data_IF_430881889083
#
_entry.id   IF_430881889083
#
_cell.length_a   1.000
_cell.length_b   1.000
_cell.length_c   1.000
_cell.angle_alpha   90.00
_cell.angle_beta   90.00
_cell.angle_gamma   90.00
#
_symmetry.space_group_name_H-M   'P 1'
#
loop_
_entity.id
_entity.type
_entity.pdbx_description
1 polymer ?
#
# COMPACT_ATOMS: atom_id res chain seq x y z
N UNK A 1 -6.34 24.72 19.90
CA UNK A 1 -5.30 23.62 19.96
C UNK A 1 -6.30 22.88 18.60
N UNK A 2 -6.25 23.20 17.53
CA UNK A 2 -7.26 22.89 16.86
C UNK A 2 -6.75 21.65 15.62
N UNK A 3 -7.05 20.64 16.15
CA UNK A 3 -6.79 19.34 15.15
C UNK A 3 -7.25 19.46 13.48
N UNK A 4 -7.26 20.27 12.71
CA UNK A 4 -7.80 20.04 11.36
C UNK A 4 -6.99 20.90 10.50
N UNK A 5 -5.69 20.82 10.45
CA UNK A 5 -5.00 20.91 9.44
C UNK A 5 -3.84 19.62 8.78
N UNK A 6 -4.40 18.25 8.83
CA UNK A 6 -3.33 17.47 8.15
C UNK A 6 -4.29 16.71 7.42
N UNK A 7 -5.19 17.12 6.48
CA UNK A 7 -5.38 16.18 5.53
C UNK A 7 -5.92 17.36 4.20
N UNK A 8 -4.63 18.01 3.47
CA UNK A 8 -5.67 18.35 2.26
C UNK A 8 -3.90 18.58 1.68
N UNK A 9 -4.06 17.19 0.70
CA UNK A 9 -3.02 16.99 -0.71
C UNK A 9 -2.98 15.43 -0.71
N UNK A 10 -4.35 14.77 -0.97
CA UNK A 10 -4.38 13.71 -2.09
C UNK A 10 -5.57 13.70 -2.50
N UNK A 11 -5.32 14.04 -3.76
CA UNK A 11 -7.03 14.04 -4.48
C UNK A 11 -6.52 12.59 -5.38
N UNK A 12 -7.38 11.79 -4.97
CA UNK A 12 -7.17 10.40 -5.89
C UNK A 12 -7.71 10.90 -6.81
N UNK A 13 -7.19 10.03 -8.25
CA UNK A 13 -6.93 10.75 -9.67
C UNK A 13 -7.79 9.23 -10.06
N UNK A 14 -9.32 9.68 -9.52
CA UNK A 14 -10.72 8.25 -10.06
C UNK A 14 -10.41 8.35 -11.77
N UNK A 15 -10.08 7.92 -12.33
CA UNK A 15 -9.98 7.32 -13.65
C UNK A 15 -11.12 7.03 -14.00
N UNK A 16 -12.00 7.24 -14.30
CA UNK A 16 -13.62 6.74 -14.86
C UNK A 16 -12.84 6.48 -15.76
N UNK A 17 -12.84 4.64 -16.12
CA UNK A 17 -12.92 4.36 -17.62
C UNK A 17 -14.63 3.66 -17.70
N UNK A 18 -15.17 4.48 -18.09
CA UNK A 18 -16.58 4.23 -18.61
C UNK A 18 -16.74 3.26 -19.73
N UNK A 19 -16.46 1.90 -19.69
CA UNK A 19 -16.55 0.76 -20.39
C UNK A 19 -18.52 0.64 -20.63
N UNK A 20 -18.65 0.96 -21.90
CA UNK A 20 -20.10 0.38 -22.49
C UNK A 20 -19.93 -0.13 -22.77
N UNK A 21 -20.86 -1.26 -21.89
CA UNK A 21 -20.59 -2.61 -22.38
C UNK A 21 -22.41 -3.08 -22.80
N UNK A 22 -22.48 -2.77 -24.01
CA UNK A 22 -23.87 -3.47 -24.65
C UNK A 22 -24.56 -4.89 -23.88
N UNK A 23 -25.83 -4.42 -23.84
CA UNK A 23 -26.63 -5.30 -23.27
C UNK A 23 -27.09 -6.13 -23.63
N UNK A 24 -26.67 -7.93 -23.50
CA UNK A 24 -27.48 -8.95 -24.00
C UNK A 24 -27.74 -9.62 -21.98
N UNK A 25 -29.10 -9.48 -22.05
CA UNK A 25 -29.33 -10.29 -20.72
C UNK A 25 -28.97 -11.32 -20.66
N UNK A 26 -28.07 -12.31 -20.20
CA UNK A 26 -28.11 -13.12 -20.06
C UNK A 26 -27.89 -13.54 -18.63
N UNK A 27 -28.32 -14.66 -17.86
CA UNK A 27 -28.41 -14.89 -16.62
C UNK A 27 -26.48 -15.09 -16.32
N UNK A 28 -25.72 -13.70 -16.25
CA UNK A 28 -24.49 -13.54 -16.33
C UNK A 28 -23.55 -14.21 -15.10
N UNK A 29 -22.32 -15.26 -15.58
CA UNK A 29 -22.05 -16.18 -14.69
C UNK A 29 -21.07 -15.10 -13.54
N UNK A 30 -20.72 -15.98 -12.92
CA UNK A 30 -19.51 -15.55 -11.54
C UNK A 30 -18.58 -16.28 -11.46
N UNK A 31 -17.37 -15.54 -11.45
CA UNK A 31 -16.17 -16.40 -10.98
C UNK A 31 -16.39 -17.03 -9.85
N UNK A 32 -16.14 -18.77 -10.03
CA UNK A 32 -16.06 -19.54 -8.57
C UNK A 32 -15.06 -20.06 -8.71
N UNK A 33 -13.50 -19.68 -8.94
CA UNK A 33 -12.41 -20.00 -8.43
C UNK A 33 -11.99 -18.78 -7.85
N UNK A 34 -12.76 -19.28 -6.25
CA UNK A 34 -12.09 -18.41 -5.53
C UNK A 34 -10.62 -18.43 -4.85
N UNK A 35 -9.83 -19.16 -4.86
CA UNK A 35 -8.93 -19.43 -4.28
C UNK A 35 -7.82 -19.66 -5.73
N UNK A 36 -7.40 -18.70 -5.71
CA UNK A 36 -6.08 -18.06 -7.16
C UNK A 36 -4.95 -18.06 -5.83
N UNK A 37 -3.92 -19.06 -6.36
CA UNK A 37 -2.18 -18.63 -6.31
C UNK A 37 -1.81 -17.35 -6.30
N UNK A 38 -1.15 -17.02 -4.75
CA UNK A 38 -0.42 -16.17 -4.96
C UNK A 38 0.93 -15.83 -5.38
N UNK A 39 1.19 -14.74 -6.16
CA UNK A 39 2.52 -15.20 -7.76
C UNK A 39 3.68 -14.28 -6.39
N UNK A 40 3.66 -13.72 -5.25
CA UNK A 40 4.67 -13.90 -4.69
C UNK A 40 5.40 -15.07 -4.12
N UNK A 41 6.85 -15.08 -4.08
CA UNK A 41 7.88 -16.10 -3.79
C UNK A 41 7.25 -16.21 -1.93
N UNK A 42 7.07 -15.34 -1.32
CA UNK A 42 7.17 -15.18 -0.33
C UNK A 42 5.40 -15.63 0.58
N UNK A 43 4.46 -15.65 -0.24
CA UNK A 43 3.30 -15.65 -0.18
C UNK A 43 2.92 -17.01 0.39
N UNK A 44 2.10 -17.25 1.29
CA UNK A 44 1.27 -18.66 1.71
C UNK A 44 1.12 -19.54 0.55
N UNK A 45 -0.16 -20.18 0.07
CA UNK A 45 -0.69 -20.30 -1.37
C UNK A 45 -1.77 -19.49 -2.04
N UNK A 46 -2.33 -19.14 -1.43
CA UNK A 46 -3.22 -18.05 -2.21
C UNK A 46 -3.85 -16.88 -1.44
N UNK A 47 -2.97 -17.02 0.22
CA UNK A 47 -3.01 -15.60 1.17
C UNK A 47 -1.78 -14.75 0.31
N UNK A 48 -2.08 -13.30 0.24
CA UNK A 48 -0.47 -12.57 0.10
C UNK A 48 -0.10 -12.36 1.58
N UNK A 49 1.44 -12.02 1.47
CA UNK A 49 1.69 -11.56 2.80
C UNK A 49 1.83 -10.07 3.21
N UNK A 50 2.75 -9.37 4.17
CA UNK A 50 2.69 -8.06 3.90
C UNK A 50 4.05 -7.52 3.74
N UNK A 51 4.53 -8.88 2.80
CA UNK A 51 5.78 -8.46 2.24
C UNK A 51 6.17 -7.88 0.67
N UNK A 52 7.08 -7.08 0.36
CA UNK A 52 6.65 -6.37 -0.69
C UNK A 52 8.14 -6.92 -1.98
N UNK A 53 8.01 -7.57 -2.84
CA UNK A 53 9.75 -7.63 -3.63
C UNK A 53 10.21 -6.18 -3.51
N UNK A 54 11.43 -5.90 -3.17
CA UNK A 54 12.74 -5.12 -3.39
C UNK A 54 12.18 -4.28 -4.77
N UNK A 55 12.82 -3.25 -4.76
CA UNK A 55 13.31 -2.48 -6.14
C UNK A 55 13.34 -3.20 -7.33
N UNK A 56 12.36 -3.05 -8.30
CA UNK A 56 12.16 -3.76 -9.54
C UNK A 56 12.91 -5.37 -9.30
N UNK A 57 12.55 -5.88 -8.25
CA UNK A 57 12.13 -7.45 -7.99
C UNK A 57 10.98 -7.60 -8.71
N UNK A 58 11.12 -9.16 -9.26
CA UNK A 58 10.26 -9.67 -10.00
C UNK A 58 9.67 -11.29 -9.64
N UNK A 59 8.35 -11.76 -9.78
CA UNK A 59 8.12 -13.14 -9.59
C UNK A 59 7.13 -13.22 -10.77
N UNK A 60 6.98 -13.97 -11.39
CA UNK A 60 6.29 -14.67 -12.65
C UNK A 60 5.90 -16.55 -11.58
N UNK A 61 4.48 -16.16 -11.05
CA UNK A 61 3.94 -17.67 -11.13
C UNK A 61 2.82 -18.09 -12.21
N UNK A 62 3.03 -19.64 -12.70
CA UNK A 62 1.60 -20.57 -12.64
C UNK A 62 1.36 -21.49 -11.81
N UNK A 63 -0.17 -21.45 -11.49
CA UNK A 63 -0.43 -22.23 -10.94
C UNK A 63 -1.93 -23.01 -11.83
N UNK A 64 -1.37 -24.40 -11.41
CA UNK A 64 -2.62 -25.60 -11.90
C UNK A 64 -3.89 -26.04 -10.76
N UNK A 65 -4.94 -25.72 -10.85
CA UNK A 65 -5.96 -26.21 -9.71
C UNK A 65 -7.33 -27.09 -10.38
N UNK A 66 -7.33 -28.24 -9.69
CA UNK A 66 -8.44 -29.65 -10.46
C UNK A 66 -9.32 -29.25 -8.90
N UNK A 67 -10.75 -28.70 -9.19
CA UNK A 67 -11.38 -28.71 -8.32
C UNK A 67 -13.41 -30.03 -8.43
N UNK A 68 -13.22 -30.57 -7.62
CA UNK A 68 -13.89 -31.30 -7.87
C UNK A 68 -15.98 -30.75 -7.09
N UNK A 69 -16.22 -30.63 -7.95
CA UNK A 69 -17.68 -30.34 -7.52
C UNK A 69 -17.71 -29.00 -7.01
N UNK A 70 -17.22 -27.95 -7.84
CA UNK A 70 -17.32 -26.47 -7.46
C UNK A 70 -18.19 -25.99 -7.37
N UNK A 71 -19.74 -26.55 -7.96
CA UNK A 71 -20.64 -25.79 -8.49
C UNK A 71 -21.76 -26.91 -8.47
N UNK A 72 -22.80 -26.80 -7.65
CA UNK A 72 -23.82 -27.90 -7.40
C UNK A 72 -25.12 -27.13 -7.03
N UNK A 73 -25.92 -27.45 -7.91
CA UNK A 73 -27.29 -26.94 -7.78
C UNK A 73 -28.32 -27.55 -6.88
N UNK A 74 -28.66 -27.71 -5.98
CA UNK A 74 -29.53 -28.18 -4.81
C UNK A 74 -30.84 -28.33 -4.91
N UNK A 75 -31.74 -29.30 -4.88
CA UNK A 75 -33.24 -29.30 -5.60
C UNK A 75 -33.80 -29.96 -4.61
N UNK A 76 -35.38 -30.04 -4.39
CA UNK A 76 -36.04 -30.62 -3.60
C UNK A 76 -35.99 -32.31 -4.01
N UNK A 77 -35.76 -32.12 -5.44
CA UNK A 77 -35.40 -33.92 -5.94
C UNK A 77 -34.30 -34.36 -5.94
N UNK A 78 -33.75 -33.71 -5.48
CA UNK A 78 -31.82 -34.20 -5.89
C UNK A 78 -31.07 -33.23 -6.42
N UNK A 79 -29.43 -33.54 -5.92
CA UNK A 79 -28.47 -32.40 -6.30
C UNK A 79 -28.20 -32.73 -7.70
N UNK A 80 -27.87 -31.65 -8.40
CA UNK A 80 -27.55 -31.62 -9.67
C UNK A 80 -25.94 -30.96 -9.49
N UNK A 81 -25.08 -31.56 -10.46
CA UNK A 81 -23.91 -31.06 -10.13
C UNK A 81 -23.64 -30.49 -11.43
N UNK A 82 -24.10 -29.01 -11.43
CA UNK A 82 -23.86 -27.70 -12.73
C UNK A 82 -22.00 -28.16 -12.93
N UNK A 83 -20.91 -28.20 -12.61
CA UNK A 83 -20.19 -28.45 -13.13
C UNK A 83 -19.32 -29.22 -11.59
N UNK A 84 -19.13 -31.16 -12.41
CA UNK A 84 -18.60 -31.80 -11.68
C UNK A 84 -17.34 -31.69 -11.51
N UNK A 85 -16.38 -31.07 -12.81
CA UNK A 85 -15.07 -31.69 -11.67
C UNK A 85 -14.33 -29.98 -12.99
N UNK A 86 -13.34 -29.34 -12.28
CA UNK A 86 -13.05 -28.33 -13.59
C UNK A 86 -11.35 -28.19 -13.34
N UNK A 87 -10.83 -27.84 -14.32
CA UNK A 87 -9.05 -27.93 -14.91
C UNK A 87 -8.99 -26.28 -14.94
N UNK A 88 -8.42 -25.67 -13.96
CA UNK A 88 -7.97 -24.29 -14.45
C UNK A 88 -6.02 -23.88 -13.99
N UNK A 89 -5.75 -22.64 -14.68
CA UNK A 89 -4.04 -22.40 -15.00
C UNK A 89 -4.48 -21.21 -14.59
N UNK A 90 -4.07 -20.64 -13.40
CA UNK A 90 -4.02 -19.13 -13.39
C UNK A 90 -2.12 -18.62 -13.58
N UNK A 91 -1.96 -17.87 -14.29
CA UNK A 91 -1.21 -17.46 -14.64
C UNK A 91 -0.66 -15.84 -14.00
N UNK A 92 0.62 -15.48 -13.28
CA UNK A 92 0.73 -14.89 -12.49
C UNK A 92 1.77 -13.68 -12.53
N UNK A 93 1.96 -12.47 -12.27
CA UNK A 93 3.08 -11.70 -12.43
C UNK A 93 3.33 -10.64 -11.34
N UNK A 94 3.77 -10.48 -10.73
CA UNK A 94 4.07 -9.06 -9.12
C UNK A 94 5.84 -8.55 -9.58
N UNK A 95 5.36 -7.12 -9.48
CA UNK A 95 6.94 -6.22 -9.55
C UNK A 95 6.69 -5.65 -8.54
N UNK A 96 8.13 -5.01 -7.54
CA UNK A 96 8.41 -4.19 -6.72
C UNK A 96 8.61 -2.81 -6.94
N UNK A 97 7.89 -1.68 -6.64
CA UNK A 97 8.40 -0.72 -6.88
C UNK A 97 8.88 -0.15 -5.76
N UNK A 98 10.01 0.59 -5.92
CA UNK A 98 10.95 0.98 -4.71
C UNK A 98 10.35 0.00 -3.36
N UNK A 99 10.49 0.48 -2.22
CA UNK A 99 10.80 -0.15 -1.01
C UNK A 99 9.31 -0.76 -0.78
N UNK A 100 8.07 -0.16 -0.91
CA UNK A 100 6.79 -0.51 -0.01
C UNK A 100 5.87 -0.83 -1.06
N UNK A 101 5.89 -0.47 -2.52
CA UNK A 101 5.19 -1.21 -3.19
C UNK A 101 4.82 -2.11 -4.21
N UNK A 102 4.18 -2.90 -4.56
CA UNK A 102 4.36 -4.31 -5.55
C UNK A 102 3.28 -3.85 -6.50
N UNK A 103 3.05 -4.28 -7.30
CA UNK A 103 2.10 -4.27 -8.69
C UNK A 103 1.79 -5.52 -9.24
N UNK A 104 0.86 -6.19 -9.42
CA UNK A 104 1.05 -7.10 -10.21
C UNK A 104 -0.06 -7.31 -11.21
N UNK A 105 -0.22 -8.33 -11.73
CA UNK A 105 -1.36 -8.96 -12.87
C UNK A 105 -1.62 -10.47 -12.58
N UNK A 106 -3.12 -10.92 -13.04
CA UNK A 106 -3.45 -12.54 -12.50
C UNK A 106 -4.17 -12.82 -14.29
N UNK A 107 -3.87 -13.72 -14.97
CA UNK A 107 -4.44 -14.04 -15.87
C UNK A 107 -5.58 -15.39 -15.50
N UNK A 108 -6.88 -15.46 -14.87
CA UNK A 108 -7.35 -16.96 -14.99
C UNK A 108 -7.42 -17.78 -16.28
N UNK A 109 -7.55 -18.90 -16.60
CA UNK A 109 -7.53 -19.73 -17.59
C UNK A 109 -8.75 -20.93 -17.22
N UNK A 110 -9.70 -21.12 -17.54
CA UNK A 110 -10.27 -22.32 -17.41
C UNK A 110 -9.93 -23.42 -18.53
N UNK A 111 -9.06 -24.30 -18.34
CA UNK A 111 -8.71 -25.48 -19.53
C UNK A 111 -9.87 -26.74 -19.91
N UNK A 112 -10.30 -26.95 -18.79
CA UNK A 112 -11.44 -27.44 -19.16
C UNK A 112 -12.24 -28.00 -17.70
N UNK A 113 -13.54 -28.31 -18.35
CA UNK A 113 -14.21 -28.50 -16.96
C UNK A 113 -15.83 -29.41 -17.77
N UNK A 114 -16.03 -30.39 -16.70
CA UNK A 114 -17.37 -31.26 -17.29
C UNK A 114 -18.50 -30.59 -16.40
N UNK A 115 -19.56 -30.25 -17.59
CA UNK A 115 -20.69 -29.26 -17.38
C UNK A 115 -21.93 -30.23 -17.22
N UNK A 116 -22.96 -30.11 -16.80
CA UNK A 116 -24.40 -30.70 -16.79
C UNK A 116 -24.36 -30.15 -18.44
N UNK A 117 -25.34 -31.32 -19.01
CA UNK A 117 -26.11 -31.15 -20.41
C UNK A 117 -27.22 -30.44 -20.70
N UNK A 118 -27.32 -29.34 -21.21
CA UNK A 118 -29.04 -29.20 -21.64
C UNK A 118 -28.97 -27.51 -20.87
N UNK A 119 -30.48 -27.61 -20.48
CA UNK A 119 -30.60 -26.25 -19.62
C UNK A 119 -31.26 -27.10 -18.44
N UNK A 120 -30.27 -26.64 -17.63
CA UNK A 120 -30.81 -27.06 -16.14
C UNK A 120 -31.08 -26.20 -14.86
N UNK A 121 -32.10 -25.71 -15.08
CA UNK A 121 -33.05 -25.17 -13.82
C UNK A 121 -33.00 -23.38 -14.55
N UNK A 122 -33.17 -23.40 -15.82
CA UNK A 122 -32.94 -21.94 -16.25
C UNK A 122 -31.63 -21.51 -16.70
N UNK A 123 -30.68 -22.27 -16.29
CA UNK A 123 -28.88 -22.18 -16.43
C UNK A 123 -28.64 -22.20 -17.84
N UNK A 124 -28.65 -21.46 -18.68
CA UNK A 124 -28.33 -21.96 -19.91
C UNK A 124 -26.81 -22.93 -20.39
N UNK A 125 -26.85 -23.11 -21.28
CA UNK A 125 -25.79 -24.28 -21.72
C UNK A 125 -24.67 -23.82 -20.94
N UNK A 126 -23.98 -24.87 -20.35
CA UNK A 126 -22.55 -23.97 -20.13
C UNK A 126 -21.48 -24.68 -20.99
N UNK A 127 -20.30 -23.78 -20.41
CA UNK A 127 -19.24 -23.72 -21.63
C UNK A 127 -18.16 -24.92 -20.80
N UNK A 128 -17.23 -25.55 -21.82
CA UNK A 128 -16.50 -26.44 -20.79
C UNK A 128 -14.72 -25.91 -20.68
N UNK A 129 -15.07 -24.58 -21.13
CA UNK A 129 -13.41 -23.79 -21.26
C UNK A 129 -13.59 -22.48 -21.44
N UNK A 130 -12.69 -21.73 -21.28
CA UNK A 130 -12.62 -20.01 -21.30
C UNK A 130 -11.71 -19.43 -20.47
N UNK A 131 -11.56 -17.86 -20.97
CA UNK A 131 -10.71 -17.44 -20.21
C UNK A 131 -11.44 -16.61 -18.30
N UNK A 132 -10.71 -16.32 -17.81
CA UNK A 132 -11.47 -15.86 -16.17
C UNK A 132 -10.87 -14.21 -17.10
N UNK A 133 -11.40 -13.81 -15.64
CA UNK A 133 -11.37 -11.76 -15.98
C UNK A 133 -9.84 -11.46 -15.20
N UNK A 134 -9.58 -10.97 -16.30
CA UNK A 134 -7.90 -10.73 -15.60
C UNK A 134 -8.14 -9.84 -14.63
N UNK A 135 -7.01 -9.77 -13.36
CA UNK A 135 -6.87 -8.98 -12.47
C UNK A 135 -5.49 -8.06 -12.35
N UNK A 136 -5.47 -6.84 -11.84
CA UNK A 136 -4.31 -5.80 -11.57
C UNK A 136 -4.60 -5.97 -10.09
N UNK A 137 -3.40 -5.75 -9.27
CA UNK A 137 -3.35 -5.83 -8.04
C UNK A 137 -2.45 -4.43 -7.85
N UNK A 138 -2.64 -4.41 -6.37
CA UNK A 138 -1.05 -3.19 -6.05
C UNK A 138 -1.25 -3.56 -4.63
N UNK A 139 -0.15 -3.35 -4.23
CA UNK A 139 0.00 -3.98 -2.63
C UNK A 139 1.09 -2.73 -1.56
N UNK A 140 0.61 -2.14 -0.42
CA UNK A 140 1.61 -0.93 -0.25
C UNK A 140 1.91 -1.64 1.18
N UNK A 141 2.95 -1.61 1.46
CA UNK A 141 3.26 -2.14 2.91
C UNK A 141 3.35 -0.67 4.05
N UNK A 142 2.95 -0.68 4.46
CA UNK A 142 2.52 0.24 5.41
C UNK A 142 3.64 -0.17 7.22
N UNK A 143 4.06 -0.87 7.64
CA UNK A 143 5.10 -1.83 8.94
C UNK A 143 5.43 -3.04 8.15
N UNK A 144 6.44 -3.33 8.76
CA UNK A 144 7.56 -4.24 7.98
C UNK A 144 8.94 -4.01 7.37
N UNK A 145 9.73 -4.89 7.28
CA UNK A 145 10.73 -4.73 6.49
C UNK A 145 10.53 -5.62 5.05
N UNK A 146 11.42 -5.07 3.84
CA UNK A 146 10.73 -5.53 2.69
C UNK A 146 11.15 -7.35 2.83
N UNK A 147 11.04 -8.14 1.54
CA UNK A 147 11.38 -9.16 1.22
C UNK A 147 12.80 -9.16 0.69
N UNK A 148 14.06 -10.08 1.90
CA UNK A 148 15.50 -9.75 1.18
C UNK A 148 15.24 -10.32 -0.26
N UNK A 149 16.63 -9.98 -0.48
CA UNK A 149 17.12 -10.16 -2.28
C UNK A 149 17.33 -11.78 -1.93
N UNK A 150 17.93 -12.34 -1.21
CA UNK A 150 18.76 -13.30 -0.70
C UNK A 150 17.58 -14.66 -0.20
N UNK A 151 16.34 -14.40 -0.21
CA UNK A 151 14.85 -14.79 -0.23
C UNK A 151 15.80 -15.38 1.48
N UNK A 152 15.25 -14.36 1.95
CA UNK A 152 15.25 -15.21 4.17
C UNK A 152 13.91 -13.65 3.94
N UNK A 153 13.36 -14.14 4.95
CA UNK A 153 12.38 -13.25 5.31
C UNK A 153 12.63 -12.92 7.11
N UNK A 154 12.55 -11.48 6.77
CA UNK A 154 12.94 -10.86 8.01
C UNK A 154 11.78 -11.29 9.06
N UNK A 155 12.39 -11.29 10.20
CA UNK A 155 11.55 -11.40 11.61
C UNK A 155 11.15 -9.95 11.88
N UNK A 156 9.95 -10.10 12.66
CA UNK A 156 9.16 -9.16 12.87
C UNK A 156 7.58 -9.07 12.16
N UNK A 157 6.67 -8.16 12.87
CA UNK A 157 5.21 -7.80 12.33
C UNK A 157 5.15 -7.03 11.04
N UNK A 158 4.31 -7.27 9.96
CA UNK A 158 4.17 -6.44 9.22
C UNK A 158 2.53 -6.44 8.65
N UNK A 159 1.92 -5.28 8.14
CA UNK A 159 1.28 -4.32 7.38
C UNK A 159 1.01 -4.30 6.48
N UNK A 160 0.41 -4.09 5.52
CA UNK A 160 -0.06 -3.64 4.19
C UNK A 160 -1.63 -3.68 4.04
N UNK A 161 -1.59 -2.85 2.95
CA UNK A 161 -3.01 -2.46 2.30
C UNK A 161 -2.52 -2.91 0.73
N UNK A 162 -4.13 -3.81 0.17
CA UNK A 162 -3.84 -3.90 -1.04
C UNK A 162 -5.03 -3.65 -1.63
N UNK A 163 -5.17 -3.23 -2.86
CA UNK A 163 -5.90 -3.36 -3.96
C UNK A 163 -6.20 -3.80 -4.96
N UNK A 164 -7.03 -4.68 -5.66
CA UNK A 164 -7.47 -5.19 -7.25
C UNK A 164 -8.46 -4.73 -8.34
N UNK A 165 -8.43 -5.04 -9.23
CA UNK A 165 -9.06 -4.73 -10.17
C UNK A 165 -9.14 -5.85 -11.27
N UNK A 166 -10.68 -6.22 -11.05
CA UNK A 166 -10.87 -7.49 -12.26
C UNK A 166 -11.66 -6.42 -13.67
N UNK A 167 -10.87 -6.79 -15.09
CA UNK A 167 -11.51 -6.25 -16.12
C UNK A 167 -12.78 -7.43 -16.40
N UNK A 168 -14.01 -7.25 -16.78
CA UNK A 168 -15.13 -7.60 -17.13
C UNK A 168 -14.88 -8.76 -18.71
N UNK A 169 -14.09 -9.14 -18.81
CA UNK A 169 -13.50 -9.87 -20.66
C UNK A 169 -13.75 -11.62 -20.22
N UNK A 170 -13.77 -12.14 -19.20
CA UNK A 170 -13.96 -13.40 -18.90
C UNK A 170 -15.14 -13.77 -19.48
N UNK A 171 -15.29 -15.39 -19.49
CA UNK A 171 -16.43 -16.34 -20.08
C UNK A 171 -17.17 -16.47 -19.22
N UNK A 172 -18.50 -15.72 -19.40
CA UNK A 172 -19.35 -16.21 -18.21
C UNK A 172 -20.48 -16.86 -18.02
N UNK A 173 -20.13 -18.18 -19.33
CA UNK A 173 -20.95 -19.22 -19.75
C UNK A 173 -19.94 -20.13 -19.09
N UNK A 174 -18.53 -19.69 -18.79
CA UNK A 174 -17.69 -21.37 -18.17
C UNK A 174 -17.76 -20.39 -16.35
N UNK A 175 -18.17 -19.60 -16.48
CA UNK A 175 -18.44 -19.69 -14.59
C UNK A 175 -16.85 -19.19 -14.55
N UNK A 176 -15.91 -18.32 -15.66
CA UNK A 176 -14.53 -17.92 -15.32
C UNK A 176 -14.73 -16.16 -14.94
N UNK A 177 -15.49 -15.67 -15.67
CA UNK A 177 -16.06 -14.54 -15.68
C UNK A 177 -17.19 -13.60 -14.79
N UNK A 178 -17.13 -12.31 -14.56
CA UNK A 178 -17.98 -11.78 -13.18
C UNK A 178 -18.86 -11.02 -14.51
N UNK A 179 -18.49 -11.36 -15.54
CA UNK A 179 -19.41 -10.19 -16.71
C UNK A 179 -19.95 -8.81 -16.00
N UNK A 180 -19.19 -7.78 -15.50
CA UNK A 180 -18.37 -7.25 -14.58
C UNK A 180 -17.52 -6.80 -14.09
N UNK A 181 -17.02 -5.50 -13.94
CA UNK A 181 -15.34 -4.93 -13.09
C UNK A 181 -15.99 -5.35 -12.03
N UNK A 182 -15.15 -5.80 -11.21
CA UNK A 182 -15.01 -5.84 -9.39
C UNK A 182 -13.95 -4.94 -9.04
N UNK A 183 -13.93 -4.64 -8.18
CA UNK A 183 -12.99 -3.54 -7.21
C UNK A 183 -12.73 -4.88 -5.83
N UNK A 184 -11.50 -4.61 -5.45
CA UNK A 184 -11.26 -5.24 -3.74
C UNK A 184 -10.42 -4.34 -3.36
N UNK A 185 -10.33 -4.32 -1.88
CA UNK A 185 -9.59 -3.97 -0.68
C UNK A 185 -9.40 -4.44 0.16
N UNK A 186 -7.86 -5.21 0.97
CA UNK A 186 -7.73 -5.47 1.79
C UNK A 186 -6.78 -4.78 2.72
N UNK A 187 -6.87 -5.54 4.05
CA UNK A 187 -5.46 -5.20 5.18
C UNK A 187 -5.15 -6.61 5.08
N UNK A 188 -3.66 -6.56 5.35
CA UNK A 188 -3.09 -7.76 5.27
C UNK A 188 -2.25 -7.40 6.58
N UNK A 189 -1.63 -8.56 7.55
CA UNK A 189 -0.86 -8.27 8.35
C UNK A 189 -0.31 -9.82 9.02
N UNK A 190 0.99 -10.26 8.55
CA UNK A 190 1.84 -11.51 9.28
C UNK A 190 2.61 -10.52 10.48
N UNK A 191 3.07 -12.30 10.46
CA UNK A 191 4.38 -12.33 11.76
C UNK A 191 5.48 -13.37 11.49
N UNK A 192 6.64 -12.61 11.47
CA UNK A 192 7.23 -13.84 10.97
C UNK A 192 8.14 -13.68 12.37
N UNK A 193 8.77 -15.20 12.88
CA UNK A 193 9.52 -15.64 13.64
C UNK A 193 10.60 -17.23 13.38
N UNK A 194 12.00 -16.69 13.01
CA UNK A 194 12.67 -18.45 12.88
C UNK A 194 11.95 -18.74 11.69
N UNK A 195 11.48 -18.67 10.58
CA UNK A 195 11.18 -19.00 9.34
C UNK A 195 9.51 -19.54 9.75
N UNK A 196 8.69 -19.47 10.85
CA UNK A 196 7.98 -19.54 11.55
C UNK A 196 6.76 -18.22 10.97
N UNK A 197 5.64 -18.43 9.78
CA UNK A 197 4.98 -17.42 9.45
C UNK A 197 3.63 -17.41 9.69
N UNK A 198 2.73 -16.65 10.29
CA UNK A 198 1.38 -16.43 10.88
C UNK A 198 0.76 -15.53 9.86
N UNK A 199 0.00 -14.95 9.59
CA UNK A 199 -1.08 -14.10 8.27
C UNK A 199 -2.17 -14.41 8.11
N UNK A 200 -2.30 -12.68 8.07
CA UNK A 200 -4.00 -13.13 8.09
C UNK A 200 -4.44 -11.49 6.82
N UNK A 201 -5.55 -11.65 6.69
CA UNK A 201 -6.18 -11.23 4.99
C UNK A 201 -8.04 -10.73 5.52
N UNK A 202 -8.55 -9.39 5.71
CA UNK A 202 -9.78 -8.72 5.74
C UNK A 202 -9.89 -8.00 4.73
N UNK A 203 -10.58 -8.47 3.86
CA UNK A 203 -11.37 -7.67 2.29
C UNK A 203 -12.17 -7.80 2.54
N UNK A 204 -12.68 -6.52 1.13
CA UNK A 204 -13.81 -6.45 0.59
C UNK A 204 -13.86 -6.09 -1.00
N UNK A 205 -14.79 -6.37 -1.12
CA UNK A 205 -14.98 -6.74 -3.09
C UNK A 205 -16.00 -6.64 -3.51
N UNK A 206 -16.68 -5.64 -4.30
CA UNK A 206 -17.63 -5.11 -4.64
C UNK A 206 -17.67 -5.12 -6.29
N UNK A 207 -18.71 -5.96 -6.90
CA UNK A 207 -19.13 -5.64 -7.51
C UNK A 207 -19.91 -4.56 -8.47
N UNK A 208 -19.50 -3.95 -9.60
CA UNK A 208 -20.17 -2.96 -10.40
C UNK A 208 -21.86 -3.23 -10.54
N UNK A 209 -22.12 -4.65 -11.06
CA UNK A 209 -23.20 -5.04 -11.34
C UNK A 209 -23.55 -6.48 -10.18
N UNK A 210 -25.11 -6.64 -9.96
CA UNK A 210 -25.46 -7.44 -8.88
C UNK A 210 -25.47 -8.46 -9.85
N UNK A 211 -25.11 -9.70 -9.12
CA UNK A 211 -25.66 -11.08 -10.07
C UNK A 211 -26.60 -11.96 -9.21
N UNK A 212 -27.29 -12.92 -10.05
CA UNK A 212 -27.90 -14.08 -9.15
C UNK A 212 -28.40 -15.07 -9.69
N UNK A 213 -27.37 -16.01 -9.00
CA UNK A 213 -27.18 -17.75 -9.30
C UNK A 213 -27.77 -18.42 -8.23
N UNK A 214 -28.70 -19.41 -8.74
CA UNK A 214 -29.98 -19.73 -8.16
C UNK A 214 -30.40 -19.96 -6.67
N UNK A 215 -30.72 -18.22 -6.72
CA UNK A 215 -31.12 -17.92 -5.64
C UNK A 215 -30.34 -16.86 -4.80
N UNK A 216 -28.80 -17.18 -5.11
CA UNK A 216 -27.85 -16.52 -4.40
C UNK A 216 -27.75 -15.14 -5.09
N UNK A 217 -27.37 -13.93 -4.40
CA UNK A 217 -27.34 -12.83 -4.59
C UNK A 217 -25.63 -12.29 -4.52
N UNK A 218 -24.41 -12.34 -5.80
CA UNK A 218 -23.78 -11.66 -5.48
C UNK A 218 -23.41 -9.90 -6.00
N UNK A 219 -22.69 -9.51 -5.27
CA UNK A 219 -22.98 -8.01 -5.09
C UNK A 219 -21.60 -7.33 -4.30
N UNK A 220 -21.73 -7.85 -3.14
CA UNK A 220 -20.58 -7.41 -2.45
C UNK A 220 -20.02 -8.35 -1.17
N UNK A 221 -18.67 -8.29 -1.30
CA UNK A 221 -18.10 -9.85 -0.51
C UNK A 221 -17.28 -9.55 0.61
N UNK A 222 -17.32 -9.97 1.76
CA UNK A 222 -16.85 -9.55 2.87
C UNK A 222 -15.82 -11.32 2.53
N UNK A 223 -14.09 -11.17 2.40
CA UNK A 223 -12.83 -12.25 2.44
C UNK A 223 -12.30 -12.15 3.71
N UNK A 224 -11.95 -12.72 4.25
CA UNK A 224 -11.87 -13.05 6.00
C UNK A 224 -10.47 -14.74 5.31
N UNK A 225 -9.65 -13.86 5.69
CA UNK A 225 -7.94 -15.73 5.45
C UNK A 225 -7.31 -15.78 6.83
N UNK A 226 -7.12 -16.58 6.93
CA UNK A 226 -5.64 -16.82 7.79
C UNK A 226 -4.96 -17.91 7.15
N UNK A 227 -3.72 -17.68 7.67
CA UNK A 227 -2.82 -18.69 7.50
C UNK A 227 -1.25 -19.07 8.06
N UNK A 228 -0.62 -19.92 7.66
CA UNK A 228 0.48 -20.34 8.86
C UNK A 228 1.25 -21.15 7.97
N UNK A 229 2.49 -21.02 7.87
CA UNK A 229 4.01 -21.60 7.68
C UNK A 229 4.83 -21.94 7.90
N UNK A 230 4.97 -23.56 8.60
CA UNK A 230 5.55 -24.12 9.22
C UNK A 230 6.86 -24.33 8.40
N UNK A 231 8.36 -23.80 8.78
CA UNK A 231 9.70 -24.91 8.03
C UNK A 231 9.81 -26.08 8.55
N UNK A 232 10.50 -27.02 7.45
CA UNK A 232 10.95 -28.29 7.76
C UNK A 232 12.20 -28.20 8.14
N UNK A 233 12.78 -28.41 9.35
CA UNK A 233 14.03 -28.12 10.02
C UNK A 233 15.03 -29.18 9.12
N UNK A 234 14.64 -30.28 8.80
CA UNK A 234 15.69 -31.63 8.60
C UNK A 234 15.82 -31.53 7.31
N UNK A 235 14.70 -30.53 6.09
CA UNK A 235 15.00 -30.47 4.71
C UNK A 235 14.58 -28.82 4.20
N UNK A 236 15.85 -28.58 4.43
CA UNK A 236 16.16 -26.99 3.57
C UNK A 236 15.38 -26.59 2.79
N UNK A 237 15.01 -25.25 2.94
CA UNK A 237 14.04 -24.48 1.39
C UNK A 237 12.66 -25.23 1.42
N UNK A 238 12.07 -26.42 2.40
CA UNK A 238 10.90 -26.74 2.60
C UNK A 238 10.05 -26.38 3.43
N UNK A 239 8.80 -26.59 2.91
CA UNK A 239 7.86 -25.64 4.56
C UNK A 239 6.14 -26.42 4.18
N UNK A 240 5.46 -26.52 5.00
CA UNK A 240 3.91 -27.11 5.29
C UNK A 240 3.31 -25.56 5.47
N UNK A 241 2.04 -25.84 4.45
CA UNK A 241 1.35 -24.22 4.76
C UNK A 241 -0.02 -24.91 5.39
N UNK A 242 -0.81 -24.04 5.95
CA UNK A 242 -2.08 -24.29 5.91
C UNK A 242 -2.74 -23.23 5.85
N UNK A 243 -4.11 -22.95 5.91
CA UNK A 243 -5.03 -21.91 4.85
C UNK A 243 -6.19 -22.26 5.32
N UNK A 244 -6.88 -21.37 5.89
CA UNK A 244 -8.31 -20.92 6.09
C UNK A 244 -9.02 -19.64 5.71
N UNK A 245 -9.87 -19.82 4.46
CA UNK A 245 -10.42 -18.95 3.90
C UNK A 245 -12.08 -18.61 4.00
N UNK A 246 -12.73 -17.75 4.26
CA UNK A 246 -14.17 -17.08 4.31
C UNK A 246 -14.29 -15.95 3.57
N UNK A 247 -15.49 -16.39 2.58
CA UNK A 247 -16.13 -15.35 1.77
C UNK A 247 -17.51 -15.72 1.91
N UNK A 248 -18.26 -14.23 2.70
CA UNK A 248 -19.32 -14.39 2.54
C UNK A 248 -20.11 -13.39 1.73
N UNK A 249 -21.20 -13.10 2.09
CA UNK A 249 -22.33 -11.21 1.66
C UNK A 249 -22.02 -10.43 2.46
N UNK A 250 -21.55 -9.51 1.83
CA UNK A 250 -20.96 -7.91 2.65
C UNK A 250 -22.31 -7.45 3.10
N UNK A 251 -23.70 -7.90 3.03
CA UNK A 251 -24.84 -7.09 3.55
C UNK A 251 -24.87 -7.54 4.46
N UNK A 252 -24.85 -9.01 4.68
CA UNK A 252 -25.84 -10.15 5.11
C UNK A 252 -24.57 -11.48 5.89
N UNK A 253 -23.09 -11.11 6.60
CA UNK A 253 -22.48 -11.76 6.73
C UNK A 253 -22.96 -12.88 7.60
N UNK A 254 -22.05 -14.43 7.18
CA UNK A 254 -23.21 -15.44 7.90
C UNK A 254 -24.36 -16.00 8.38
N UNK A 255 -25.03 -15.25 6.97
CA UNK A 255 -26.70 -15.33 7.71
C UNK A 255 -26.98 -16.64 6.42
N UNK A 256 -25.96 -17.43 5.75
CA UNK A 256 -26.68 -19.02 5.33
C UNK A 256 -25.00 -19.48 4.51
N UNK A 257 -25.34 -20.62 4.90
CA UNK A 257 -23.85 -21.45 4.47
C UNK A 257 -23.97 -21.56 2.93
N UNK A 258 -25.31 -21.06 2.35
CA UNK A 258 -24.83 -21.36 0.37
C UNK A 258 -24.27 -19.77 0.01
N UNK A 259 -24.52 -18.38 1.05
CA UNK A 259 -23.76 -17.81 0.92
C UNK A 259 -22.18 -17.49 1.36
N UNK A 260 -22.28 -18.07 2.72
CA UNK A 260 -20.57 -18.49 2.89
C UNK A 260 -20.01 -19.63 2.70
N UNK A 261 -18.99 -19.15 1.94
CA UNK A 261 -18.08 -19.92 1.47
C UNK A 261 -16.93 -20.06 2.61
N UNK A 262 -16.98 -21.10 3.21
CA UNK A 262 -15.36 -21.78 4.23
C UNK A 262 -14.54 -23.04 3.21
N UNK A 263 -13.24 -22.65 3.03
CA UNK A 263 -12.41 -23.42 2.55
C UNK A 263 -11.19 -23.30 3.14
N UNK A 264 -10.78 -25.02 3.45
CA UNK A 264 -9.24 -25.02 3.92
C UNK A 264 -7.99 -25.54 3.02
N UNK A 265 -7.24 -25.53 2.93
CA UNK A 265 -6.33 -26.10 2.40
C UNK A 265 -4.81 -26.49 3.16
N UNK A 266 -4.25 -27.38 2.83
CA UNK A 266 -3.09 -27.56 3.80
C UNK A 266 -1.85 -28.01 2.39
N UNK A 267 -0.90 -27.67 2.41
CA UNK A 267 0.18 -27.54 1.10
C UNK A 267 1.73 -27.64 1.77
N UNK A 268 2.34 -28.24 0.92
CA UNK A 268 3.78 -28.26 0.68
C UNK A 268 4.71 -27.55 -0.24
N UNK A 269 5.39 -26.59 0.35
CA UNK A 269 6.58 -25.51 -0.41
C UNK A 269 7.68 -26.17 -0.36
N UNK A 270 8.15 -26.12 -1.63
CA UNK A 270 9.86 -26.62 -1.49
C UNK A 270 10.68 -25.64 -2.42
N UNK A 271 11.86 -24.59 -1.83
CA UNK A 271 12.36 -23.87 -2.57
C UNK A 271 13.21 -24.43 -3.28
N UNK A 272 13.55 -24.13 -4.72
CA UNK A 272 15.11 -24.34 -5.25
C UNK A 272 15.48 -23.21 -5.80
N UNK A 273 16.59 -22.95 -5.14
CA UNK A 273 17.08 -21.23 -5.70
C UNK A 273 16.32 -20.08 -6.41
N UNK A 274 15.62 -19.87 -7.26
CA UNK A 274 14.72 -18.87 -7.39
C UNK A 274 13.31 -19.31 -8.07
N UNK A 275 13.11 -20.68 -7.53
CA UNK A 275 11.89 -21.51 -7.95
C UNK A 275 11.50 -21.94 -6.88
N UNK A 276 9.91 -21.69 -6.23
CA UNK A 276 8.86 -22.27 -5.52
C UNK A 276 8.16 -22.90 -6.28
N UNK A 277 8.32 -24.42 -5.84
CA UNK A 277 7.14 -25.44 -6.06
C UNK A 277 6.13 -25.28 -4.82
N UNK A 278 5.02 -25.01 -5.12
CA UNK A 278 4.13 -25.55 -3.81
C UNK A 278 2.84 -26.76 -4.32
N UNK A 279 3.14 -27.63 -3.70
CA UNK A 279 1.44 -29.02 -3.84
C UNK A 279 0.54 -28.83 -2.50
N UNK A 280 -0.46 -28.69 -2.85
CA UNK A 280 -1.62 -28.97 -2.00
C UNK A 280 -2.76 -29.27 -2.07
N UNK A 281 -3.62 -29.65 -1.02
CA UNK A 281 -5.12 -30.12 -1.52
C UNK A 281 -6.49 -29.03 -0.15
N UNK A 282 -6.94 -29.22 -0.83
CA UNK A 282 -7.84 -28.18 -0.30
C UNK A 282 -9.26 -29.05 0.02
N UNK A 283 -10.07 -28.50 1.00
CA UNK A 283 -11.80 -29.02 1.23
C UNK A 283 -12.56 -27.63 1.47
N UNK A 284 -13.82 -27.53 0.80
CA UNK A 284 -14.58 -26.70 1.34
C UNK A 284 -15.49 -27.10 2.34
N UNK A 285 -15.62 -26.40 3.12
CA UNK A 285 -16.52 -27.11 4.85
C UNK A 285 -18.08 -26.52 4.53
N UNK A 286 -18.16 -25.28 3.15
CA UNK A 286 -19.73 -25.46 3.44
C UNK A 286 -20.19 -25.59 1.68
N UNK A 287 -21.42 -25.86 1.69
CA UNK A 287 -22.06 -26.23 0.20
C UNK A 287 -22.21 -24.74 -1.00
N UNK A 288 -21.64 -23.76 -0.41
CA UNK A 288 -21.29 -22.38 -0.45
C UNK A 288 -20.86 -22.19 -2.41
N UNK A 289 -21.70 -21.24 -3.33
CA UNK A 289 -21.32 -21.49 -4.74
C UNK A 289 -19.56 -21.01 -4.82
N UNK A 290 -19.04 -21.63 -5.94
CA UNK A 290 -17.43 -22.01 -5.84
C UNK A 290 -16.59 -22.65 -4.63
N UNK A 291 -17.24 -23.14 -3.80
CA UNK A 291 -16.52 -23.99 -2.47
C UNK A 291 -16.36 -25.69 -2.87
N UNK A 292 -15.64 -25.97 -3.65
CA UNK A 292 -15.28 -27.52 -4.35
C UNK A 292 -14.94 -28.54 -3.17
N UNK A 293 -15.36 -29.62 -3.32
CA UNK A 293 -15.81 -30.73 -2.35
C UNK A 293 -14.03 -30.88 -2.02
N UNK A 294 -13.03 -31.30 -3.10
CA UNK A 294 -11.61 -31.09 -3.16
C UNK A 294 -11.41 -29.78 -3.78
N UNK A 295 -10.03 -30.07 -3.48
CA UNK A 295 -9.45 -29.02 -4.51
C UNK A 295 -7.78 -29.53 -4.25
N UNK A 296 -7.01 -29.76 -5.69
CA UNK A 296 -5.49 -29.92 -5.89
C UNK A 296 -5.52 -29.28 -6.22
N UNK A 297 -3.99 -28.81 -5.63
CA UNK A 297 -3.03 -27.42 -6.48
C UNK A 297 -1.99 -28.00 -6.65
N UNK A 298 -0.51 -27.10 -7.74
CA UNK A 298 0.01 -27.20 -8.15
C UNK A 298 0.46 -25.95 -8.48
N UNK A 299 1.13 -25.37 -7.97
CA UNK A 299 1.90 -23.86 -8.09
C UNK A 299 3.30 -24.09 -8.06
N UNK A 300 4.08 -23.12 -9.25
CA UNK A 300 5.18 -22.87 -9.62
C UNK A 300 5.41 -21.30 -9.55
N UNK A 301 6.47 -20.99 -8.60
CA UNK A 301 6.78 -19.24 -8.91
C UNK A 301 7.90 -19.11 -8.81
N UNK A 302 8.29 -18.34 -9.80
CA UNK A 302 9.87 -18.09 -9.96
C UNK A 302 10.14 -16.65 -10.08
N UNK A 303 10.90 -16.19 -9.27
CA UNK A 303 11.78 -14.96 -8.99
C UNK A 303 13.12 -14.92 -8.54
N UNK A 304 14.03 -14.64 -9.61
CA UNK A 304 15.28 -14.93 -9.84
C UNK A 304 15.86 -13.97 -8.22
N UNK A 305 17.06 -14.27 -7.81
CA UNK A 305 17.66 -13.78 -6.33
C UNK A 305 18.56 -12.86 -7.38
N UNK A 306 18.18 -11.52 -6.96
CA UNK A 306 19.86 -10.91 -7.05
C UNK A 306 20.82 -10.46 -5.92
N UNK A 307 21.94 -10.43 -5.96
CA UNK A 307 22.99 -10.55 -5.37
C UNK A 307 22.45 -9.01 -4.58
N UNK A 308 22.36 -9.36 -3.25
CA UNK A 308 22.27 -8.06 -2.50
C UNK A 308 23.56 -8.44 -0.96
N UNK A 309 24.64 -7.85 -1.29
CA UNK A 309 25.50 -7.90 -0.42
C UNK A 309 25.86 -7.17 1.10
N UNK A 310 24.80 -6.34 0.97
CA UNK A 310 24.48 -6.16 2.31
C UNK A 310 23.66 -6.49 3.29
N UNK A 311 22.91 -6.85 2.40
CA UNK A 311 21.47 -7.49 3.16
C UNK A 311 20.21 -6.53 3.61
N UNK A 312 20.43 -5.54 2.68
CA UNK A 312 19.47 -4.02 2.89
C UNK A 312 18.32 -4.23 2.34
N UNK A 313 18.14 -5.34 1.24
CA UNK A 313 16.94 -5.74 0.41
C UNK A 313 16.65 -5.07 -1.16
N UNK A 314 17.99 -3.90 -0.91
CA UNK A 314 18.19 -3.92 -2.45
C UNK A 314 19.10 -3.87 -3.66
N UNK A 315 19.06 -4.48 -4.75
CA UNK A 315 20.02 -5.31 -5.19
C UNK A 315 21.48 -4.68 -5.85
N UNK A 316 22.70 -5.41 -5.88
CA UNK A 316 23.62 -5.32 -6.13
C UNK A 316 23.65 -3.79 -7.42
N UNK A 317 22.33 -4.49 -8.38
CA UNK A 317 22.74 -3.95 -9.98
C UNK A 317 21.67 -2.89 -9.89
N UNK A 318 21.28 -1.93 -8.89
CA UNK A 318 20.06 -1.05 -8.50
C UNK A 318 20.65 -0.48 -7.31
N UNK A 319 21.64 -0.56 -6.72
CA UNK A 319 22.01 -0.60 -5.44
C UNK A 319 23.46 0.80 -5.33
N UNK A 320 23.59 1.51 -5.09
CA UNK A 320 24.58 2.59 -4.81
C UNK A 320 25.25 2.19 -4.40
N UNK A 321 25.07 1.60 -2.79
CA UNK A 321 26.31 1.22 -2.41
C UNK A 321 25.70 0.07 -1.91
N UNK A 322 26.59 -1.29 -2.92
CA UNK A 322 26.03 -2.68 -2.84
C UNK A 322 27.02 -3.50 -1.36
N UNK A 323 27.58 -2.25 -0.24
CA UNK A 323 28.38 -2.70 0.59
C UNK A 323 27.97 -2.33 1.65
N UNK A 324 26.93 -0.93 2.60
CA UNK A 324 26.50 -0.56 2.88
C UNK A 324 24.96 -0.31 3.16
N UNK A 325 24.75 -1.41 3.85
CA UNK A 325 23.33 -1.44 3.94
C UNK A 325 22.39 0.10 3.91
N UNK A 326 21.57 0.23 3.88
CA UNK A 326 20.43 1.29 3.29
C UNK A 326 19.81 1.45 5.53
N UNK A 327 19.56 2.72 5.66
CA UNK A 327 18.92 2.95 7.00
C UNK A 327 17.71 3.10 7.66
N UNK A 328 16.94 3.07 6.36
CA UNK A 328 15.42 3.22 5.95
C UNK A 328 14.28 3.92 6.50
N UNK A 329 14.79 5.32 6.64
CA UNK A 329 14.18 6.22 7.61
C UNK A 329 13.47 7.92 6.80
N UNK A 330 13.56 7.21 5.74
CA UNK A 330 12.45 7.94 4.90
C UNK A 330 12.68 8.71 4.18
N UNK A 331 13.97 8.83 4.16
CA UNK A 331 15.18 10.09 3.14
C UNK A 331 15.66 9.08 2.18
N UNK A 332 15.83 9.28 0.57
CA UNK A 332 16.10 8.49 -0.14
C UNK A 332 16.55 7.00 -0.18
N UNK A 333 15.65 6.10 0.75
CA UNK A 333 15.54 5.01 1.20
C UNK A 333 15.45 4.03 -0.20
N UNK A 334 15.63 4.25 -1.86
CA UNK A 334 15.10 3.93 -2.79
C UNK A 334 16.53 3.61 -3.22
N UNK A 335 17.69 3.88 -2.89
CA UNK A 335 19.16 4.21 -4.11
C UNK A 335 20.26 3.36 -2.77
N UNK A 336 20.03 2.43 -1.69
CA UNK A 336 20.67 1.74 -0.85
C UNK A 336 22.00 2.78 -0.40
N UNK A 337 21.97 3.66 0.13
CA UNK A 337 23.20 3.86 0.53
C UNK A 337 22.13 4.83 1.87
N UNK A 338 23.40 4.22 3.04
CA UNK A 338 22.86 5.11 4.96
C UNK A 338 23.22 6.79 4.28
N UNK A 339 22.09 7.54 4.57
CA UNK A 339 22.22 8.79 4.66
C UNK A 339 22.36 9.66 6.36
N UNK A 340 23.59 9.69 6.87
CA UNK A 340 23.41 9.40 7.97
C UNK A 340 23.00 11.25 8.49
N UNK A 341 23.21 12.25 7.56
CA UNK A 341 23.07 13.16 7.99
C UNK A 341 21.96 14.15 6.55
N UNK A 342 20.54 13.61 6.77
CA UNK A 342 19.97 13.46 5.52
C UNK A 342 19.66 15.17 4.61
N UNK A 343 19.95 16.00 5.73
CA UNK A 343 19.93 17.57 5.14
C UNK A 343 21.53 18.68 4.61
N UNK A 344 22.34 17.70 5.55
CA UNK A 344 23.28 17.99 5.37
C UNK A 344 24.17 19.92 5.72
N UNK A 345 23.55 19.53 7.01
CA UNK A 345 24.11 20.56 7.64
C UNK A 345 25.07 20.32 9.10
N UNK A 346 25.81 18.86 9.15
CA UNK A 346 27.00 18.21 10.03
C UNK A 346 26.46 17.87 11.34
N UNK A 347 24.99 18.00 11.23
CA UNK A 347 24.34 17.16 12.58
C UNK A 347 23.79 15.74 11.69
N UNK A 348 24.88 15.10 12.50
CA UNK A 348 23.95 13.55 12.05
C UNK A 348 22.44 13.62 12.77
N UNK A 349 21.46 12.57 11.46
CA UNK A 349 19.94 12.37 11.98
C UNK A 349 19.73 12.37 13.64
N UNK A 350 20.55 11.24 13.77
CA UNK A 350 20.63 10.44 15.43
C UNK A 350 20.59 11.77 16.45
N UNK A 351 21.27 12.53 16.34
CA UNK A 351 21.95 13.64 17.20
C UNK A 351 20.53 14.73 16.68
N UNK A 352 19.80 15.15 15.84
CA UNK A 352 19.14 16.31 14.47
C UNK A 352 17.94 16.20 15.32
N UNK A 353 17.12 17.11 15.86
CA UNK A 353 16.17 17.65 15.93
C UNK A 353 14.99 17.48 14.63
N UNK A 354 15.67 18.34 13.81
CA UNK A 354 15.27 18.78 12.22
C UNK A 354 15.74 17.55 10.64
N UNK A 355 16.00 16.62 10.95
CA UNK A 355 16.88 15.73 10.80
C UNK A 355 16.27 16.06 8.93
N UNK A 356 15.84 17.00 8.23
CA UNK A 356 15.47 16.88 6.49
C UNK A 356 14.97 18.27 6.23
N UNK A 357 15.58 19.08 7.62
CA UNK A 357 15.65 20.97 7.74
C UNK A 357 16.60 21.71 7.69
N UNK A 358 17.55 21.53 7.12
CA UNK A 358 19.05 22.58 7.09
C UNK A 358 18.73 23.63 7.71
N UNK A 359 19.92 23.94 8.67
CA UNK A 359 19.90 24.62 10.11
C UNK A 359 20.57 25.61 9.19
N UNK A 360 20.19 27.00 9.48
CA UNK A 360 20.99 28.20 8.59
C UNK A 360 21.94 28.38 9.08
N UNK A 361 22.94 28.59 8.49
CA UNK A 361 24.52 28.60 8.84
C UNK A 361 24.27 29.93 10.06
N UNK A 362 25.05 29.42 11.12
CA UNK A 362 25.26 30.54 12.20
C UNK A 362 23.58 30.87 13.20
N UNK A 363 22.90 30.20 13.36
CA UNK A 363 21.66 30.19 13.41
C UNK A 363 21.13 28.59 14.33
N UNK A 364 22.03 27.89 14.06
CA UNK A 364 21.81 27.06 15.77
C UNK A 364 22.85 26.91 16.57
N UNK A 365 22.41 27.59 17.69
CA UNK A 365 23.50 28.16 18.98
C UNK A 365 23.26 26.38 20.23
N UNK A 366 22.44 25.94 19.52
CA UNK A 366 22.63 24.71 20.75
C UNK A 366 23.38 23.13 20.27
N UNK A 367 23.66 23.19 18.66
CA UNK A 367 23.99 22.16 17.82
C UNK A 367 23.07 21.37 17.79
N UNK A 368 21.80 21.85 17.62
CA UNK A 368 20.74 20.68 17.59
C UNK A 368 20.24 20.13 16.12
N UNK A 369 20.87 20.73 15.31
CA UNK A 369 20.20 20.70 13.77
C UNK A 369 18.97 21.24 13.56
N UNK A 370 18.59 22.27 14.08
CA UNK A 370 17.09 23.17 13.54
C UNK A 370 17.95 24.56 13.59
N UNK A 371 17.20 24.93 12.80
CA UNK A 371 17.11 26.20 12.92
C UNK A 371 16.74 27.19 14.22
N UNK A 372 17.39 27.79 15.11
CA UNK A 372 16.92 28.46 16.44
C UNK A 372 16.04 29.82 15.72
N UNK A 373 15.49 29.98 16.42
CA UNK A 373 14.94 31.53 16.16
C UNK A 373 15.84 32.71 16.62
N UNK A 374 15.86 33.88 15.71
CA UNK A 374 16.84 34.65 15.49
C UNK A 374 16.99 35.34 17.03
N UNK A 375 18.18 35.54 17.86
CA UNK A 375 18.13 35.65 19.21
C UNK A 375 18.31 37.43 19.26
N UNK A 376 17.31 37.87 19.73
CA UNK A 376 17.22 39.59 19.85
C UNK A 376 17.28 39.77 21.68
N UNK A 377 18.57 39.79 21.94
CA UNK A 377 19.12 39.40 23.13
C UNK A 377 18.90 41.13 24.01
N UNK A 378 18.22 42.10 23.54
CA UNK A 378 18.21 43.50 23.89
C UNK A 378 16.36 44.00 23.59
N UNK A 379 16.22 43.20 22.78
CA UNK A 379 14.70 43.33 22.35
C UNK A 379 14.11 44.66 21.34
N UNK A 380 15.28 45.15 20.82
CA UNK A 380 14.93 46.37 19.59
C UNK A 380 14.61 45.89 18.32
N UNK A 381 14.59 44.72 18.44
CA UNK A 381 13.62 43.90 17.05
C UNK A 381 14.95 43.42 15.80
N UNK A 382 16.13 43.66 16.04
CA UNK A 382 17.47 43.44 15.52
C UNK A 382 17.80 42.47 15.62
N UNK A 383 18.20 40.80 15.32
CA UNK A 383 18.93 39.72 15.46
C UNK A 383 20.29 40.21 15.87
N UNK A 384 20.69 39.73 16.92
CA UNK A 384 22.16 39.77 17.55
C UNK A 384 23.79 39.87 16.56
N UNK A 385 23.14 38.88 15.36
CA UNK A 385 24.24 38.60 14.54
C UNK A 385 23.73 39.55 13.24
N UNK A 386 23.38 40.57 13.09
CA UNK A 386 22.82 41.84 12.57
C UNK A 386 23.15 42.99 13.63
N UNK A 387 22.74 42.74 14.50
CA UNK A 387 23.10 44.12 15.68
C UNK A 387 24.44 44.51 15.94
N UNK A 388 25.02 45.48 15.70
CA UNK A 388 26.23 46.10 16.64
C UNK A 388 26.68 46.19 17.64
N UNK A 389 25.45 46.24 18.68
CA UNK A 389 25.36 46.41 19.79
C UNK A 389 24.57 45.78 20.65
N UNK A 390 24.71 44.06 20.53
CA UNK A 390 23.40 43.14 20.45
C UNK A 390 22.85 43.15 22.35
N UNK A 391 23.41 44.40 23.29
CA UNK A 391 22.86 44.48 24.65
C UNK A 391 22.80 45.59 24.67
N UNK A 392 21.97 46.81 23.97
CA UNK A 392 22.19 47.67 24.26
C UNK A 392 20.85 48.25 22.69
N UNK A 393 19.63 48.01 23.08
CA UNK A 393 18.65 48.21 22.35
C UNK A 393 18.33 49.77 21.69
N UNK A 394 18.69 49.81 20.55
CA UNK A 394 18.50 50.60 19.68
C UNK A 394 17.32 51.88 19.84
N UNK A 395 17.36 52.80 19.53
CA UNK A 395 16.80 54.03 20.33
C UNK A 395 15.70 55.04 19.10
N UNK A 396 15.80 54.13 17.80
CA UNK A 396 14.90 54.58 16.76
C UNK A 396 14.43 55.82 16.51
N UNK A 397 15.41 57.25 16.56
CA UNK A 397 15.25 58.70 16.59
C UNK A 397 15.68 58.91 15.23
N UNK A 398 15.83 57.95 13.86
CA UNK A 398 15.79 58.64 13.04
C UNK A 398 17.37 58.41 12.13
N UNK A 399 18.10 58.01 13.10
CA UNK A 399 19.75 58.26 12.73
C UNK A 399 20.24 56.68 12.93
N UNK A 400 21.08 56.49 11.97
CA UNK A 400 21.37 55.05 11.39
C UNK A 400 20.38 53.35 12.13
N UNK A 401 19.05 54.00 12.23
CA UNK A 401 18.18 53.19 13.06
C UNK A 401 18.60 51.62 12.57
N UNK A 402 19.43 50.84 11.52
CA UNK A 402 19.49 49.74 11.01
C UNK A 402 20.26 49.08 11.60
N UNK A 403 21.56 49.28 12.60
CA UNK A 403 22.66 48.99 13.24
C UNK A 403 22.56 49.03 14.65
N UNK A 404 21.46 48.64 15.18
CA UNK A 404 21.23 48.38 16.62
C UNK A 404 22.13 48.86 17.45
N UNK A 405 22.72 50.15 17.16
CA UNK A 405 23.42 50.69 18.71
C UNK A 405 22.83 52.29 18.55
N UNK A 406 22.69 52.69 19.95
CA UNK A 406 22.12 54.11 20.53
C UNK A 406 23.52 54.84 19.74
N UNK A 407 22.16 55.77 18.85
CA UNK A 407 22.78 57.00 18.61
C UNK A 407 23.10 58.26 18.82
N UNK A 408 24.52 59.34 18.99
CA UNK A 408 24.18 60.71 19.45
C UNK A 408 22.35 61.05 18.67
N UNK A 409 21.93 61.91 19.91
CA UNK A 409 20.57 62.56 19.22
C UNK A 409 21.07 64.01 17.94
N UNK A 410 20.43 63.74 16.81
CA UNK A 410 20.52 64.72 16.13
C UNK A 410 20.61 66.04 16.60
N UNK A 411 21.25 66.95 16.62
CA UNK A 411 21.69 68.36 17.11
C UNK A 411 20.03 69.39 17.00
N UNK A 412 19.87 69.63 17.91
CA UNK A 412 18.59 70.19 18.26
C UNK A 412 18.30 71.17 17.02
N UNK A 413 17.44 71.59 16.15
CA UNK A 413 17.18 72.41 15.40
C UNK A 413 17.36 74.10 15.71
N UNK A 414 18.04 74.34 15.41
CA UNK A 414 18.69 76.04 15.75
C UNK A 414 17.10 76.47 15.30
N UNK A 415 16.61 77.00 16.44
CA UNK A 415 15.75 78.25 15.98
C UNK A 415 15.87 79.45 15.36
N UNK A 416 15.73 79.70 14.14
CA UNK A 416 15.99 80.61 13.15
C UNK A 416 15.06 81.56 13.16
N UNK A 417 14.17 81.78 14.39
CA UNK A 417 12.81 82.54 14.24
C UNK A 417 13.86 84.18 14.62
N UNK A 418 13.72 84.89 13.58
CA UNK A 418 14.19 86.44 13.07
C UNK A 418 13.37 86.78 14.78
N UNK A 419 14.73 88.03 15.16
CA UNK A 419 14.07 88.71 16.24
C UNK A 419 13.31 89.77 15.78
N UNK A 420 12.28 89.97 16.41
CA UNK A 420 11.37 91.21 16.22
C UNK A 420 11.77 92.30 15.15
N UNK A 421 10.48 92.58 14.66
CA UNK A 421 10.65 93.74 13.86
C UNK A 421 9.58 94.84 14.87
N UNK A 422 10.11 95.81 14.91
CA UNK A 422 9.40 96.78 16.02
C UNK A 422 7.63 97.20 15.11
N UNK A 423 6.55 97.00 15.96
CA UNK A 423 5.13 97.63 15.44
C UNK A 423 5.09 98.73 15.81
N UNK A 424 4.22 98.92 14.53
CA UNK A 424 4.18 100.60 13.99
C UNK A 424 2.80 101.11 14.04
N UNK A 425 2.55 100.98 15.57
CA UNK A 425 0.98 101.59 15.67
C UNK A 425 1.00 102.07 17.50
N UNK A 426 2.26 102.57 18.10
CA UNK A 426 2.01 103.54 18.71
C UNK A 426 2.22 105.38 18.79
N UNK A 427 1.76 105.23 17.83
CA UNK A 427 1.29 107.38 18.15
C UNK A 427 0.11 107.75 17.60
N UNK A 428 -0.55 108.32 18.74
CA UNK A 428 -2.04 109.18 18.68
C UNK A 428 -2.61 108.66 19.83
N UNK A 429 -2.80 109.43 21.00
CA UNK A 429 -3.40 110.01 21.36
C UNK A 429 -3.07 110.88 23.12
N UNK A 430 -3.05 112.21 22.72
CA UNK A 430 -2.36 112.91 23.71
C UNK A 430 -4.07 113.63 23.31
N UNK A 431 -4.14 114.50 25.05
CA UNK A 431 -5.44 115.13 25.51
C UNK A 431 -7.14 115.46 25.37
N UNK A 432 -7.39 115.47 26.02
CA UNK A 432 -8.23 116.15 26.83
C UNK A 432 -8.89 115.58 28.17
#
# INVERSE_FOLDING_TARGET
MDARRIFAGACPLFLAVTLTASGASAQGGVDINRARAASGIDSFVTLDTTRTPGRLHYSVGASFDYSLRPLVLKRDTGNVDLIRDRYALDLGFELGIGSRLAVGADLPLVLHQNVARGDVGGIAPLESGGFGDPRLRARMRILGLPSQANGTLPDGPGMAVAADVSLPVGTERAFAGEGAATVGVAVLGDFHLLGLAVGGRLGWRQRTRQRVIAGVRFREQLELGVGARVPIAWLRGSDVRAELRVATDGRSPFSSSKTTSVETDVSFGFRLHDVLLTSGVGFGLTDAVGSPRVRALLALVWSPTTRDADGDGISDDVDQCPHLPEDIDGFQDDDGCMDPDNDNDFVPDADDRCPNDEALEGHDADEDGCTDPARDSDGDGIDDAADACPREAEDMDGVEDEDGCIDPDPPAPVDTTPADAPDPTAAASGDM
#
